data_IF_169514309515
#
_entry.id   IF_169514309515
#
_cell.length_a   1.000
_cell.length_b   1.000
_cell.length_c   1.000
_cell.angle_alpha   90.00
_cell.angle_beta   90.00
_cell.angle_gamma   90.00
#
_symmetry.space_group_name_H-M   'P 1'
#
loop_
_entity.id
_entity.type
_entity.pdbx_description
1 polymer ?
#
# COMPACT_ATOMS: atom_id res chain seq x y z
N UNK A 1 -8.25 1.65 -13.92
CA UNK A 1 -7.99 0.15 -13.49
C UNK A 1 -6.48 0.44 -13.41
N UNK A 2 -6.00 0.18 -11.92
CA UNK A 2 -4.84 -0.66 -11.20
C UNK A 2 -5.02 -1.74 -11.64
N UNK A 3 -3.95 -2.21 -12.81
CA UNK A 3 -3.24 -3.18 -13.09
C UNK A 3 -2.25 -3.89 -11.42
N UNK A 4 -3.28 -4.39 -10.55
CA UNK A 4 -2.69 -5.23 -9.84
C UNK A 4 -2.79 -7.14 -10.73
N UNK A 5 -1.42 -7.48 -10.97
CA UNK A 5 -0.73 -7.99 -9.98
C UNK A 5 0.89 -7.97 -10.67
N UNK A 6 1.52 -8.32 -9.56
CA UNK A 6 2.79 -9.08 -9.97
C UNK A 6 3.36 -10.26 -8.31
N UNK A 7 2.60 -9.90 -7.39
CA UNK A 7 3.10 -10.14 -5.71
C UNK A 7 1.93 -10.67 -5.64
N UNK A 8 1.67 -11.69 -5.32
CA UNK A 8 0.59 -12.54 -4.34
C UNK A 8 0.65 -13.07 -3.44
N UNK A 9 -0.05 -12.81 -2.08
CA UNK A 9 0.52 -14.09 -0.86
C UNK A 9 -0.21 -15.44 -1.29
N UNK A 10 0.02 -16.72 -0.54
CA UNK A 10 0.06 -17.63 -1.06
C UNK A 10 -1.63 -17.63 -0.39
N UNK A 11 -2.42 -17.17 0.82
CA UNK A 11 -3.28 -17.04 1.23
C UNK A 11 -4.63 -16.46 0.88
N UNK A 12 -3.91 -15.66 -0.78
CA UNK A 12 -5.04 -14.79 -1.28
C UNK A 12 -5.28 -15.31 -2.52
N UNK A 13 -4.53 -16.76 -3.32
CA UNK A 13 -4.84 -17.04 -4.11
C UNK A 13 -6.12 -17.70 -4.64
N UNK A 14 -7.10 -18.39 -3.37
CA UNK A 14 -8.62 -18.47 -3.90
C UNK A 14 -9.44 -17.08 -3.86
N UNK A 15 -9.07 -16.16 -3.17
CA UNK A 15 -9.57 -14.67 -3.59
C UNK A 15 -9.57 -14.30 -5.01
N UNK A 16 -8.20 -14.71 -5.28
CA UNK A 16 -7.59 -14.56 -6.92
C UNK A 16 -8.14 -14.69 -7.99
N UNK A 17 -8.37 -16.14 -7.72
CA UNK A 17 -9.12 -17.11 -8.98
C UNK A 17 -10.45 -17.04 -9.15
N UNK A 18 -11.32 -16.09 -8.09
CA UNK A 18 -12.84 -16.02 -7.69
C UNK A 18 -12.58 -14.60 -8.35
N UNK A 19 -12.32 -13.70 -8.34
CA UNK A 19 -11.67 -12.19 -8.95
C UNK A 19 -11.83 -12.53 -10.58
N UNK A 20 -10.55 -13.63 -10.98
CA UNK A 20 -10.37 -14.11 -12.41
C UNK A 20 -11.83 -14.84 -13.01
N UNK A 21 -12.56 -15.60 -12.72
CA UNK A 21 -13.74 -16.03 -13.08
C UNK A 21 -14.94 -14.97 -12.86
N UNK A 22 -14.57 -13.80 -12.17
CA UNK A 22 -15.88 -12.43 -12.14
C UNK A 22 -15.40 -12.12 -13.74
N UNK A 23 -14.16 -11.19 -13.77
CA UNK A 23 -13.20 -10.93 -15.08
C UNK A 23 -13.78 -11.57 -16.34
N UNK A 24 -13.83 -12.54 -16.15
CA UNK A 24 -13.69 -13.05 -17.39
C UNK A 24 -15.56 -13.73 -17.49
N UNK A 25 -16.21 -14.01 -16.50
CA UNK A 25 -18.04 -13.93 -16.72
C UNK A 25 -18.44 -12.35 -17.12
N UNK A 26 -17.59 -10.75 -16.66
CA UNK A 26 -17.94 -9.61 -17.43
C UNK A 26 -17.39 -9.61 -18.70
N UNK A 27 -16.79 -10.51 -18.98
CA UNK A 27 -16.17 -10.16 -20.40
C UNK A 27 -16.64 -10.69 -21.53
N UNK A 28 -16.97 -12.08 -21.31
CA UNK A 28 -18.44 -12.75 -21.78
C UNK A 28 -19.58 -12.17 -22.18
N UNK A 29 -20.19 -11.73 -20.81
CA UNK A 29 -21.64 -11.25 -20.87
C UNK A 29 -21.42 -9.67 -21.59
N UNK A 30 -20.44 -8.77 -21.80
CA UNK A 30 -20.02 -8.19 -22.92
C UNK A 30 -19.54 -8.14 -24.06
N UNK A 31 -19.96 -9.29 -24.59
CA UNK A 31 -19.38 -9.85 -25.86
C UNK A 31 -20.04 -10.73 -26.16
N UNK A 32 -20.93 -11.78 -25.79
CA UNK A 32 -22.10 -12.21 -26.18
C UNK A 32 -23.38 -12.38 -25.68
N UNK A 33 -23.57 -11.24 -25.27
CA UNK A 33 -24.94 -10.46 -24.72
C UNK A 33 -25.83 -11.41 -23.92
N UNK A 34 -25.06 -12.43 -23.30
CA UNK A 34 -26.03 -13.55 -22.38
C UNK A 34 -25.64 -13.09 -21.11
N UNK A 35 -27.03 -13.12 -20.21
CA UNK A 35 -27.17 -12.23 -18.77
C UNK A 35 -26.46 -13.71 -17.98
N UNK A 36 -25.10 -13.11 -17.63
CA UNK A 36 -24.26 -13.52 -16.22
C UNK A 36 -24.94 -12.75 -15.11
N UNK A 37 -25.72 -11.84 -14.95
CA UNK A 37 -25.74 -10.76 -13.85
C UNK A 37 -25.60 -11.39 -12.33
N UNK A 38 -26.72 -12.50 -12.12
CA UNK A 38 -26.98 -13.29 -11.04
C UNK A 38 -26.01 -14.35 -10.79
N UNK A 39 -25.29 -14.80 -11.50
CA UNK A 39 -23.95 -15.53 -11.21
C UNK A 39 -22.44 -14.78 -10.61
N UNK A 40 -22.62 -13.66 -11.59
CA UNK A 40 -21.62 -12.97 -11.09
C UNK A 40 -21.56 -12.11 -9.94
N UNK A 41 -23.53 -11.75 -9.34
CA UNK A 41 -23.73 -11.44 -8.09
C UNK A 41 -22.84 -12.07 -7.22
N UNK A 42 -23.44 -13.46 -7.33
CA UNK A 42 -23.46 -14.82 -6.12
C UNK A 42 -21.78 -15.14 -6.35
N UNK A 43 -21.46 -14.67 -7.07
CA UNK A 43 -19.49 -14.98 -6.84
C UNK A 43 -18.64 -13.57 -6.31
N UNK A 44 -19.69 -12.54 -6.66
CA UNK A 44 -18.96 -10.92 -5.95
C UNK A 44 -19.29 -11.31 -4.22
N UNK A 45 -20.34 -11.69 -3.98
CA UNK A 45 -20.68 -12.35 -2.50
C UNK A 45 -20.01 -13.51 -1.78
N UNK A 46 -19.53 -14.38 -2.64
CA UNK A 46 -18.62 -15.28 -1.80
C UNK A 46 -17.29 -15.13 -1.97
N UNK A 47 -16.79 -14.05 -2.94
CA UNK A 47 -15.73 -13.41 -2.79
C UNK A 47 -15.30 -12.78 -1.46
N UNK A 48 -16.28 -11.86 -1.45
CA UNK A 48 -16.87 -10.88 -0.13
C UNK A 48 -16.63 -11.21 0.89
N UNK A 49 -17.17 -12.43 1.19
CA UNK A 49 -17.30 -13.18 2.81
C UNK A 49 -16.21 -14.00 2.70
N UNK A 50 -15.32 -14.59 1.50
CA UNK A 50 -13.90 -14.94 1.98
C UNK A 50 -12.69 -14.28 2.15
N UNK A 51 -13.14 -12.68 2.02
CA UNK A 51 -12.22 -11.98 2.19
C UNK A 51 -12.39 -11.44 3.23
N UNK A 52 -13.51 -11.44 4.24
CA UNK A 52 -13.51 -10.93 5.48
C UNK A 52 -13.14 -12.09 6.09
N UNK A 53 -13.82 -13.79 6.53
CA UNK A 53 -13.30 -14.27 7.07
C UNK A 53 -11.34 -14.76 6.95
N UNK A 54 -10.87 -14.66 5.44
CA UNK A 54 -9.77 -14.53 5.54
C UNK A 54 -8.77 -13.26 6.03
N UNK A 55 -9.35 -12.28 6.25
CA UNK A 55 -8.92 -10.75 7.14
C UNK A 55 -8.82 -11.19 8.39
N UNK A 56 -9.73 -11.27 9.00
CA UNK A 56 -10.37 -11.86 9.84
C UNK A 56 -9.60 -13.23 11.14
N UNK A 57 -9.06 -14.01 10.32
CA UNK A 57 -8.26 -14.96 11.04
C UNK A 57 -6.53 -15.36 10.36
N UNK A 58 -6.42 -14.22 9.98
CA UNK A 58 -4.70 -14.23 9.57
C UNK A 58 -3.90 -14.72 10.75
N UNK A 59 -3.14 -15.55 10.63
CA UNK A 59 -2.15 -16.26 11.22
C UNK A 59 -1.12 -14.95 11.36
N UNK A 60 -0.01 -15.49 12.71
CA UNK A 60 1.20 -14.33 12.40
C UNK A 60 1.93 -14.03 11.48
N UNK A 61 2.22 -15.29 10.75
CA UNK A 61 3.22 -15.30 9.92
C UNK A 61 2.68 -14.44 8.37
N UNK A 62 1.34 -14.79 8.26
CA UNK A 62 0.57 -13.80 7.01
C UNK A 62 0.43 -12.28 7.31
N UNK A 63 0.31 -12.56 8.88
CA UNK A 63 0.34 -10.58 9.09
C UNK A 63 1.84 -9.98 8.53
N UNK A 64 2.45 -10.91 8.60
CA UNK A 64 4.70 -10.44 8.66
C UNK A 64 4.25 -10.22 7.27
N UNK A 65 3.28 -11.05 6.71
CA UNK A 65 3.88 -10.76 4.76
C UNK A 65 2.74 -10.01 4.79
N UNK A 66 2.04 -9.59 4.81
CA UNK A 66 1.15 -8.35 4.73
C UNK A 66 2.04 -7.05 5.19
N UNK A 67 2.64 -7.30 6.25
CA UNK A 67 3.35 -5.71 6.63
C UNK A 67 4.39 -5.52 5.52
N UNK A 68 5.50 -6.65 5.04
CA UNK A 68 6.32 -6.52 3.82
C UNK A 68 5.75 -6.21 2.48
N UNK A 69 4.27 -6.31 2.27
CA UNK A 69 3.78 -6.49 1.30
C UNK A 69 4.68 -5.51 0.13
N UNK A 70 4.69 -5.87 -0.84
CA UNK A 70 5.26 -4.63 -1.82
C UNK A 70 4.53 -3.40 -2.21
N UNK A 71 3.62 -3.32 -2.67
CA UNK A 71 2.42 -2.80 -2.48
C UNK A 71 1.80 -1.99 -1.02
N UNK A 72 2.50 -2.47 -0.22
CA UNK A 72 2.13 -1.17 1.00
C UNK A 72 2.08 -0.41 0.82
N UNK A 73 1.36 0.84 1.23
CA UNK A 73 1.55 2.32 1.49
C UNK A 73 2.88 2.72 2.05
N UNK A 74 3.08 3.53 1.46
CA UNK A 74 4.29 4.40 2.32
C UNK A 74 4.50 5.84 3.30
N UNK A 75 5.13 6.00 3.26
CA UNK A 75 4.99 7.46 4.47
C UNK A 75 4.43 8.44 3.68
N UNK A 76 5.67 8.45 2.52
CA UNK A 76 5.36 9.57 1.39
C UNK A 76 3.33 9.60 1.08
N UNK A 77 3.13 8.22 0.43
CA UNK A 77 1.91 7.84 -0.07
C UNK A 77 0.97 8.21 1.07
N UNK A 78 0.85 7.99 2.12
CA UNK A 78 0.11 7.95 3.30
C UNK A 78 0.11 9.64 3.61
N UNK A 79 1.39 10.43 3.18
CA UNK A 79 1.11 11.79 3.33
C UNK A 79 0.49 12.59 2.56
N UNK A 80 0.34 12.03 1.48
CA UNK A 80 -0.48 12.93 -0.03
C UNK A 80 -1.91 11.97 0.27
N UNK A 81 -2.09 11.22 1.11
CA UNK A 81 -3.71 10.95 1.50
C UNK A 81 -4.06 11.46 2.76
N UNK A 82 -3.77 12.21 3.32
CA UNK A 82 -3.82 12.64 5.26
C UNK A 82 -3.83 13.80 5.00
N UNK A 83 -2.50 14.36 4.63
CA UNK A 83 -2.03 15.92 5.06
C UNK A 83 -2.40 16.78 3.90
N UNK A 84 -2.94 18.36 4.09
CA UNK A 84 -3.00 18.67 3.28
C UNK A 84 -1.67 19.91 2.92
N UNK A 85 -0.92 20.85 1.89
CA UNK A 85 -0.06 21.47 1.99
C UNK A 85 1.27 21.15 2.85
N UNK A 86 1.62 19.98 2.39
CA UNK A 86 2.97 19.22 3.08
C UNK A 86 4.24 19.79 2.33
N UNK A 87 4.89 20.11 3.11
CA UNK A 87 6.13 21.07 3.00
C UNK A 87 7.45 20.29 3.55
N UNK A 88 8.10 19.46 3.01
CA UNK A 88 9.32 18.68 2.99
C UNK A 88 10.49 19.42 4.10
N UNK A 89 11.03 18.95 5.01
CA UNK A 89 12.27 19.19 5.69
C UNK A 89 13.71 18.56 5.32
N UNK A 90 14.53 19.28 5.05
CA UNK A 90 15.52 18.70 4.70
C UNK A 90 17.06 18.99 5.86
N UNK A 91 17.62 17.94 5.43
CA UNK A 91 18.71 18.28 6.67
C UNK A 91 18.76 17.87 8.00
N UNK A 92 19.80 17.26 8.70
CA UNK A 92 20.14 17.25 10.41
C UNK A 92 21.22 18.51 10.88
N UNK A 93 21.35 19.65 10.15
CA UNK A 93 22.06 20.66 10.35
C UNK A 93 23.96 20.25 10.58
N UNK A 94 23.88 19.16 10.65
CA UNK A 94 25.47 18.76 11.07
C UNK A 94 25.93 17.84 10.13
N UNK A 95 25.37 17.20 9.33
CA UNK A 95 26.53 16.22 8.73
C UNK A 95 25.51 15.73 7.70
N UNK A 96 24.16 15.10 7.10
CA UNK A 96 23.92 15.13 6.34
C UNK A 96 22.38 14.98 5.82
N UNK A 97 21.70 14.41 4.48
CA UNK A 97 19.73 14.59 4.73
C UNK A 97 19.82 12.93 4.56
N UNK A 98 19.23 12.38 5.41
CA UNK A 98 19.39 10.90 5.12
C UNK A 98 17.68 10.13 4.58
N UNK A 99 18.04 10.01 3.61
CA UNK A 99 16.49 9.63 2.43
C UNK A 99 15.49 8.56 3.14
N UNK A 100 15.96 7.91 3.94
CA UNK A 100 15.03 6.98 4.92
C UNK A 100 14.39 7.51 5.99
N UNK A 101 15.00 8.91 6.08
CA UNK A 101 13.76 9.64 7.04
C UNK A 101 13.46 10.73 6.30
N UNK A 102 11.88 10.68 6.69
CA UNK A 102 11.09 12.14 5.61
C UNK A 102 10.67 13.01 6.67
N UNK A 103 10.85 14.25 6.60
CA UNK A 103 10.17 15.06 7.96
C UNK A 103 10.10 16.92 6.97
N UNK A 104 8.12 16.84 7.65
CA UNK A 104 7.95 18.22 7.10
C UNK A 104 6.97 18.79 8.02
N UNK A 105 6.23 20.26 7.52
CA UNK A 105 5.49 20.84 8.36
C UNK A 105 4.26 20.62 7.48
N UNK A 106 3.04 19.82 8.59
CA UNK A 106 1.75 19.55 7.30
C UNK A 106 0.43 20.25 7.86
N UNK A 107 -0.29 20.22 7.38
CA UNK A 107 -1.94 20.33 8.14
C UNK A 107 -2.78 19.37 7.78
N UNK A 108 -3.68 19.04 9.04
CA UNK A 108 -4.88 18.53 8.90
C UNK A 108 -5.89 19.67 9.24
N UNK A 109 -6.57 19.67 8.13
CA UNK A 109 -7.89 20.37 8.37
C UNK A 109 -6.92 22.00 9.18
N UNK A 110 -7.46 22.55 9.99
CA UNK A 110 -7.25 23.62 10.68
C UNK A 110 -5.94 23.29 11.39
N UNK A 111 -5.40 22.13 11.94
CA UNK A 111 -4.51 21.65 12.97
C UNK A 111 -3.15 21.91 11.89
N UNK A 112 -2.27 22.16 12.67
CA UNK A 112 -0.70 22.51 12.10
C UNK A 112 0.38 21.25 12.80
N UNK A 113 0.76 20.63 12.27
CA UNK A 113 1.36 19.06 12.44
C UNK A 113 2.65 19.27 11.56
N UNK A 114 3.84 18.64 12.49
CA UNK A 114 5.33 17.86 12.03
C UNK A 114 4.95 16.37 11.71
N UNK A 115 5.42 16.37 10.57
CA UNK A 115 5.26 14.83 10.37
C UNK A 115 6.82 14.09 10.49
N UNK A 116 6.59 13.00 10.49
CA UNK A 116 8.38 12.41 10.52
C UNK A 116 8.26 11.00 10.78
N UNK A 117 8.77 10.47 9.16
CA UNK A 117 8.30 9.03 9.11
C UNK A 117 9.47 8.20 8.49
N UNK A 118 9.88 7.20 8.32
CA UNK A 118 10.71 6.14 7.62
C UNK A 118 10.00 5.84 6.51
N UNK A 119 10.83 6.58 5.19
CA UNK A 119 10.65 6.19 3.80
C UNK A 119 11.34 5.38 2.87
N UNK A 120 10.82 3.93 3.04
CA UNK A 120 10.95 3.04 1.80
C UNK A 120 10.67 3.48 0.31
N UNK A 121 11.66 3.06 -0.46
CA UNK A 121 11.05 3.07 -2.19
C UNK A 121 10.41 2.47 -2.69
N UNK A 122 10.06 2.91 -3.64
CA UNK A 122 9.15 1.90 -4.92
C UNK A 122 9.54 1.31 -5.75
N UNK A 123 10.57 1.71 -6.42
CA UNK A 123 11.69 0.94 -7.07
C UNK A 123 13.21 0.53 -6.31
N UNK A 124 13.48 -0.54 -7.45
CA UNK A 124 14.35 -0.92 -6.65
C UNK A 124 15.96 0.60 -6.32
N UNK A 125 15.41 1.20 -7.87
CA UNK A 125 16.71 2.60 -7.32
C UNK A 125 16.36 3.32 -6.54
N UNK A 126 15.24 3.53 -5.97
CA UNK A 126 14.95 4.40 -4.99
C UNK A 126 14.97 3.49 -3.68
N UNK A 127 15.13 2.52 -3.26
CA UNK A 127 15.24 1.78 -2.34
C UNK A 127 16.78 1.89 -1.75
N UNK A 128 17.19 2.01 -2.87
CA UNK A 128 18.74 1.34 -2.71
C UNK A 128 19.11 3.20 -2.09
N UNK A 129 18.44 4.41 -2.66
CA UNK A 129 18.93 5.50 -2.68
C UNK A 129 18.32 6.20 -1.09
N UNK A 130 17.26 5.57 -0.67
CA UNK A 130 16.59 5.47 0.50
C UNK A 130 16.97 4.30 1.74
N UNK A 131 18.50 3.80 1.46
CA UNK A 131 18.75 2.37 2.23
C UNK A 131 17.89 1.38 2.85
N UNK A 132 16.54 1.00 1.64
CA UNK A 132 15.56 0.58 1.95
C UNK A 132 15.04 0.77 2.84
N UNK A 133 14.84 2.04 3.81
CA UNK A 133 14.07 2.65 5.28
C UNK A 133 15.14 2.57 6.43
N UNK A 134 15.87 2.28 5.78
CA UNK A 134 16.65 2.21 7.61
C UNK A 134 17.96 3.15 7.51
N UNK A 135 17.49 3.63 8.57
CA UNK A 135 17.67 5.01 9.10
C UNK A 135 18.86 4.86 9.50
N UNK A 136 20.66 6.08 9.34
CA UNK A 136 21.55 6.24 9.72
C UNK A 136 21.51 7.49 11.07
N UNK A 137 22.65 7.37 11.51
CA UNK A 137 22.30 8.34 12.75
C UNK A 137 22.14 10.15 12.60
N UNK A 138 22.56 10.05 11.49
CA UNK A 138 21.88 11.76 10.80
C UNK A 138 20.11 11.45 10.63
N UNK A 139 19.67 10.44 10.34
CA UNK A 139 17.96 10.97 10.27
C UNK A 139 17.68 10.68 11.39
N UNK A 140 18.66 9.77 12.50
CA UNK A 140 17.59 10.38 13.75
C UNK A 140 18.03 11.67 14.45
N UNK A 141 19.18 11.93 13.89
CA UNK A 141 18.99 13.47 14.22
C UNK A 141 18.13 14.89 13.80
N UNK A 142 17.95 14.45 12.79
CA UNK A 142 16.96 15.74 11.81
C UNK A 142 15.60 15.16 12.45
N UNK A 143 15.17 13.86 13.13
CA UNK A 143 14.10 13.52 13.46
C UNK A 143 13.50 14.43 15.07
N UNK A 144 14.84 14.89 15.65
CA UNK A 144 15.14 15.00 16.77
C UNK A 144 14.64 16.75 17.08
#
# INVERSE_FOLDING_TARGET
>A
MVQRVIYSLDFEKPMLELEHKIEELKGLANKEGLDFNEEISRLQSRLKKLEEETLAHLTPWQKVQLARHPNRPKSLTLVHLIFDDFLPLHGDRLYSEDQAIIGGLARIEEERLVFIGHQKGESIKDNLSRNFGMAHPEGYRKAH
#
